data_IF_624853541260
#
_entry.id   IF_624853541260
#
_cell.length_a   1.000
_cell.length_b   1.000
_cell.length_c   1.000
_cell.angle_alpha   90.00
_cell.angle_beta   90.00
_cell.angle_gamma   90.00
#
_symmetry.space_group_name_H-M   'P 1'
#
loop_
_entity.id
_entity.type
_entity.pdbx_description
1 polymer ?
#
# COMPACT_ATOMS: atom_id res chain seq x y z
N UNK A 1 18.60 17.03 -48.37
CA UNK A 1 17.69 17.14 -48.84
C UNK A 1 18.19 17.66 -50.30
N UNK A 2 17.44 16.48 -51.41
CA UNK A 2 17.55 16.62 -52.37
C UNK A 2 16.42 17.09 -53.18
N UNK A 3 15.89 17.13 -54.14
CA UNK A 3 14.74 18.07 -54.95
C UNK A 3 15.31 18.65 -56.27
N UNK A 4 14.30 18.25 -56.79
CA UNK A 4 14.09 18.91 -58.06
C UNK A 4 13.76 19.52 -58.35
N UNK A 5 13.83 21.25 -59.10
CA UNK A 5 13.19 22.02 -59.60
C UNK A 5 13.05 22.14 -61.06
N UNK A 6 11.97 22.30 -61.75
CA UNK A 6 11.35 23.02 -62.82
C UNK A 6 10.51 24.41 -63.07
N UNK A 7 11.18 24.76 -64.54
CA UNK A 7 9.99 26.01 -65.12
C UNK A 7 9.58 26.08 -66.13
N UNK A 8 8.55 25.32 -66.30
CA UNK A 8 7.43 25.69 -67.76
C UNK A 8 7.20 26.56 -68.37
N UNK A 9 7.97 27.82 -69.35
CA UNK A 9 7.36 28.92 -70.12
C UNK A 9 5.81 28.46 -70.19
N UNK A 10 5.66 29.60 -71.11
CA UNK A 10 3.89 28.99 -71.98
C UNK A 10 3.78 27.92 -73.35
N UNK A 11 4.96 26.85 -73.23
CA UNK A 11 4.96 25.63 -74.08
C UNK A 11 4.90 24.13 -72.81
N UNK A 12 3.86 23.33 -73.18
CA UNK A 12 3.86 22.10 -72.40
C UNK A 12 5.15 20.96 -72.69
N UNK A 13 5.68 21.22 -71.86
CA UNK A 13 7.23 20.21 -71.93
C UNK A 13 6.77 19.25 -70.66
N UNK A 14 6.76 18.23 -70.90
CA UNK A 14 6.65 16.51 -69.99
C UNK A 14 7.40 16.18 -69.68
N UNK A 15 8.23 16.03 -68.42
CA UNK A 15 9.53 15.59 -67.92
C UNK A 15 9.13 14.60 -67.33
N UNK A 16 8.76 13.37 -67.77
CA UNK A 16 8.48 11.74 -66.84
C UNK A 16 10.02 11.27 -66.34
N UNK A 17 9.57 11.06 -64.72
CA UNK A 17 11.06 10.40 -64.45
C UNK A 17 10.66 9.06 -64.40
N UNK A 18 10.96 8.04 -65.54
CA UNK A 18 10.60 6.69 -65.66
C UNK A 18 11.29 5.52 -64.72
N UNK A 19 12.56 6.07 -63.88
CA UNK A 19 12.36 5.19 -62.74
C UNK A 19 13.55 5.89 -62.00
N UNK A 20 13.64 5.59 -60.43
CA UNK A 20 14.34 6.50 -59.51
C UNK A 20 14.59 5.48 -58.42
N UNK A 21 16.02 5.35 -57.89
CA UNK A 21 16.69 4.60 -57.42
C UNK A 21 17.69 5.30 -56.38
N UNK A 22 17.20 5.37 -54.99
CA UNK A 22 18.14 6.13 -53.89
C UNK A 22 18.80 4.97 -52.94
N UNK A 23 20.49 4.64 -53.35
CA UNK A 23 20.86 3.15 -52.67
C UNK A 23 21.52 4.43 -51.91
N UNK A 24 21.26 4.00 -50.65
CA UNK A 24 21.79 4.65 -49.72
C UNK A 24 22.84 3.36 -48.51
N UNK A 25 24.17 3.80 -48.33
CA UNK A 25 24.62 2.58 -47.56
C UNK A 25 25.02 3.39 -46.53
N UNK A 26 24.47 4.12 -45.49
CA UNK A 26 24.34 4.84 -44.25
C UNK A 26 24.46 3.58 -43.37
N UNK A 27 25.33 3.68 -42.28
CA UNK A 27 25.57 2.92 -41.24
C UNK A 27 23.74 2.68 -40.12
N UNK A 28 22.93 2.12 -40.47
CA UNK A 28 22.23 2.52 -39.49
C UNK A 28 22.89 2.00 -37.87
N UNK A 29 22.90 3.14 -37.33
CA UNK A 29 23.49 3.08 -35.75
C UNK A 29 21.84 2.46 -35.58
N UNK A 30 21.67 1.70 -34.85
CA UNK A 30 21.03 0.76 -33.72
C UNK A 30 20.84 1.49 -32.61
N UNK A 31 19.85 2.80 -32.53
CA UNK A 31 20.06 3.93 -31.64
C UNK A 31 19.03 3.22 -30.53
N UNK A 32 19.83 2.27 -29.96
CA UNK A 32 19.10 1.50 -28.75
C UNK A 32 17.98 2.70 -27.36
N UNK A 33 18.04 3.32 -28.31
CA UNK A 33 17.25 4.88 -27.14
C UNK A 33 15.71 4.24 -27.27
N UNK A 34 14.66 3.79 -27.83
CA UNK A 34 13.21 3.38 -27.70
C UNK A 34 13.56 1.82 -27.23
N UNK A 35 14.03 0.91 -27.41
CA UNK A 35 14.45 -0.40 -26.33
C UNK A 35 15.00 -0.10 -24.88
N UNK A 36 16.18 0.59 -24.85
CA UNK A 36 16.46 1.05 -23.65
C UNK A 36 14.91 1.91 -22.54
N UNK A 37 14.24 2.42 -23.22
CA UNK A 37 13.10 3.33 -22.39
C UNK A 37 12.15 2.37 -22.20
N UNK A 38 11.94 1.43 -22.94
CA UNK A 38 11.18 0.01 -22.73
C UNK A 38 11.52 -0.59 -21.34
N UNK A 39 12.85 -1.08 -21.21
CA UNK A 39 13.46 -1.83 -20.17
C UNK A 39 13.57 -0.34 -19.08
N UNK A 40 13.86 0.68 -18.83
CA UNK A 40 13.67 1.55 -17.67
C UNK A 40 11.91 1.67 -17.24
N UNK A 41 10.99 1.52 -18.09
CA UNK A 41 9.29 1.14 -17.67
C UNK A 41 9.50 0.23 -16.82
N UNK A 42 9.73 -0.89 -17.66
CA UNK A 42 8.93 -2.42 -17.09
C UNK A 42 10.10 -2.39 -15.87
N UNK A 43 11.12 -1.98 -15.30
CA UNK A 43 11.35 -1.70 -14.63
C UNK A 43 10.94 -0.81 -13.43
N UNK A 44 10.57 0.18 -13.75
CA UNK A 44 9.70 0.99 -12.69
C UNK A 44 8.57 0.43 -12.62
N UNK A 45 7.83 -0.39 -13.41
CA UNK A 45 6.75 -1.21 -12.75
C UNK A 45 6.85 -2.58 -11.97
N UNK A 46 7.79 -2.89 -12.50
CA UNK A 46 8.17 -3.99 -11.11
C UNK A 46 8.56 -3.76 -9.87
N UNK A 47 9.43 -2.55 -9.87
CA UNK A 47 9.62 -1.60 -8.34
C UNK A 47 8.49 -1.38 -8.09
N UNK A 48 7.95 -0.63 -8.67
CA UNK A 48 6.79 0.01 -8.20
C UNK A 48 5.58 -0.99 -7.31
N UNK A 49 5.49 -2.12 -8.07
CA UNK A 49 4.67 -3.23 -7.52
C UNK A 49 5.02 -3.62 -6.08
N UNK A 50 6.53 -4.15 -6.38
CA UNK A 50 6.70 -4.40 -5.34
C UNK A 50 7.33 -3.53 -3.98
N UNK A 51 6.99 -1.87 -3.85
CA UNK A 51 7.25 -0.81 -2.99
C UNK A 51 5.73 -0.42 -2.58
N UNK A 52 4.78 -0.67 -3.58
CA UNK A 52 3.39 -0.69 -3.17
C UNK A 52 3.04 -1.75 -2.46
N UNK A 53 3.40 -2.72 -2.78
CA UNK A 53 3.01 -4.04 -1.54
C UNK A 53 3.76 -4.01 -0.34
N UNK A 54 4.82 -3.60 0.28
CA UNK A 54 5.70 -3.45 0.84
C UNK A 54 4.80 -1.81 1.57
N UNK A 55 4.56 -1.35 1.01
CA UNK A 55 3.82 0.09 1.82
C UNK A 55 2.53 -0.62 2.18
N UNK A 56 1.46 -1.11 1.62
CA UNK A 56 0.71 -1.54 2.20
C UNK A 56 0.68 -2.67 3.46
N UNK A 57 1.50 -3.28 3.15
CA UNK A 57 2.02 -3.88 4.24
C UNK A 57 2.43 -3.95 5.41
N UNK A 58 3.33 -2.65 5.42
CA UNK A 58 3.72 -1.93 6.24
C UNK A 58 2.18 -1.51 6.75
N UNK A 59 1.50 -0.44 6.57
CA UNK A 59 0.26 0.46 7.03
C UNK A 59 -0.38 -0.75 7.44
N UNK A 60 -0.77 -1.68 6.70
CA UNK A 60 -1.61 -3.14 7.90
C UNK A 60 -0.92 -3.18 9.09
N UNK A 61 0.70 -3.53 8.91
CA UNK A 61 1.35 -3.85 10.19
C UNK A 61 1.09 -2.59 11.73
N UNK A 62 1.31 -1.24 11.02
CA UNK A 62 0.75 -0.16 11.62
C UNK A 62 -0.55 0.15 12.25
N UNK A 63 -1.83 -0.69 11.49
CA UNK A 63 -2.92 -0.28 11.86
C UNK A 63 -3.18 -1.49 13.15
N UNK A 64 -2.83 -2.82 12.81
CA UNK A 64 -3.04 -3.65 13.63
C UNK A 64 -1.65 -3.43 14.73
N UNK A 65 -0.71 -3.03 15.09
CA UNK A 65 -0.03 -2.95 16.05
C UNK A 65 -0.93 -1.73 16.81
N UNK A 66 -1.66 -0.87 16.30
CA UNK A 66 -1.82 0.26 17.14
C UNK A 66 -3.37 -0.04 17.94
N UNK A 67 -4.43 -1.04 16.87
CA UNK A 67 -5.43 -1.26 17.14
C UNK A 67 -5.49 -2.81 18.12
N UNK A 68 -4.04 -4.01 18.34
CA UNK A 68 -3.94 -4.40 19.53
C UNK A 68 -3.58 -3.44 20.62
N UNK A 69 -3.00 -2.75 20.51
CA UNK A 69 -1.98 -1.65 21.51
C UNK A 69 -3.62 -0.97 22.13
N UNK A 70 -4.93 -0.86 21.58
CA UNK A 70 -5.81 -0.36 22.15
C UNK A 70 -6.19 -0.96 23.18
N UNK A 71 -5.57 -2.26 23.83
CA UNK A 71 -6.00 -3.08 24.88
C UNK A 71 -5.11 -3.01 26.05
N UNK A 72 -3.95 -2.11 25.68
CA UNK A 72 -3.11 -1.44 26.52
C UNK A 72 -3.07 0.36 26.91
N UNK A 73 -4.29 0.51 26.41
CA UNK A 73 -4.58 2.10 27.04
C UNK A 73 -5.20 1.74 28.32
N UNK A 74 -6.07 0.80 28.36
CA UNK A 74 -6.62 0.81 29.99
C UNK A 74 -5.62 1.07 31.20
N UNK A 75 -3.86 1.05 30.70
CA UNK A 75 -3.20 0.97 31.86
C UNK A 75 -3.02 2.88 32.11
N UNK A 76 -3.07 3.02 31.06
CA UNK A 76 -2.55 4.89 31.10
C UNK A 76 -3.94 5.31 31.14
N UNK A 77 -4.92 4.69 30.75
CA UNK A 77 -6.33 5.72 31.68
C UNK A 77 -6.29 5.46 32.91
N UNK A 78 -6.09 4.11 33.75
CA UNK A 78 -6.48 4.11 34.48
C UNK A 78 -4.83 4.47 35.47
N UNK A 79 -3.93 4.86 35.09
CA UNK A 79 -2.68 6.13 35.75
C UNK A 79 -3.37 7.79 35.99
N UNK A 80 -4.20 8.05 34.77
CA UNK A 80 -4.86 8.99 34.85
C UNK A 80 -6.24 9.48 35.66
N UNK A 81 -6.38 8.94 37.09
CA UNK A 81 -7.65 8.71 37.48
C UNK A 81 -8.33 9.68 38.28
N UNK A 82 -9.26 10.25 37.10
CA UNK A 82 -9.97 11.54 37.64
C UNK A 82 -11.12 11.60 37.14
N UNK A 83 -11.75 10.42 36.30
CA UNK A 83 -13.32 10.87 35.67
C UNK A 83 -14.18 9.78 35.51
N UNK A 84 -13.87 8.11 36.33
CA UNK A 84 -14.77 7.57 36.27
C UNK A 84 -15.16 6.72 37.76
N UNK A 85 -16.02 7.82 38.23
CA UNK A 85 -16.16 7.34 39.44
C UNK A 85 -17.73 6.52 39.08
N UNK A 86 -18.08 7.38 37.79
CA UNK A 86 -19.85 7.11 38.00
C UNK A 86 -20.21 5.76 36.97
N UNK A 87 -19.20 4.93 36.22
CA UNK A 87 -19.08 3.54 35.16
C UNK A 87 -19.01 2.47 35.97
N UNK A 88 -20.30 1.43 35.82
CA UNK A 88 -20.15 0.19 35.99
C UNK A 88 -18.79 -0.18 35.81
N UNK A 89 -17.63 -0.77 36.32
CA UNK A 89 -16.51 -1.22 36.15
C UNK A 89 -16.97 -2.99 35.87
N UNK A 90 -16.25 -3.25 34.77
CA UNK A 90 -16.43 -4.32 33.61
C UNK A 90 -14.91 -4.95 34.36
N UNK A 91 -15.38 -6.11 35.04
CA UNK A 91 -14.30 -7.07 35.38
C UNK A 91 -14.06 -8.19 34.68
N UNK A 92 -12.78 -8.48 34.06
CA UNK A 92 -12.82 -10.18 33.64
C UNK A 92 -12.76 -11.40 34.01
N UNK A 93 -13.51 -12.33 33.60
CA UNK A 93 -14.33 -12.80 34.70
C UNK A 93 -12.37 -14.18 34.83
N UNK A 94 -11.38 -14.53 34.38
CA UNK A 94 -10.17 -14.68 34.27
C UNK A 94 -9.31 -14.23 35.96
N UNK A 95 -9.83 -12.56 36.00
CA UNK A 95 -9.14 -11.70 37.32
C UNK A 95 -10.71 -12.18 38.40
N UNK A 96 -11.32 -12.37 38.34
CA UNK A 96 -12.48 -12.62 39.66
C UNK A 96 -11.99 -14.44 39.92
N UNK A 97 -12.10 -14.91 38.55
CA UNK A 97 -11.74 -16.60 39.09
C UNK A 97 -10.05 -16.77 39.72
N UNK A 98 -9.48 -16.21 39.18
CA UNK A 98 -7.83 -16.11 39.83
C UNK A 98 -8.38 -15.62 41.01
N UNK A 99 -9.14 -14.28 41.43
CA UNK A 99 -9.05 -13.63 42.79
C UNK A 99 -9.51 -14.96 44.03
N UNK A 100 -10.68 -15.21 43.57
CA UNK A 100 -12.01 -15.92 44.34
C UNK A 100 -11.53 -17.54 44.58
N UNK A 101 -9.97 -17.75 43.98
CA UNK A 101 -9.51 -19.09 43.58
C UNK A 101 -10.74 -20.02 43.60
N UNK A 102 -11.02 -20.10 41.97
CA UNK A 102 -12.13 -20.95 41.09
C UNK A 102 -12.90 -20.79 41.94
N UNK A 103 -13.70 -19.83 42.83
CA UNK A 103 -15.00 -19.71 43.56
C UNK A 103 -15.21 -20.86 44.86
N UNK A 104 -13.61 -21.07 45.57
CA UNK A 104 -13.71 -22.18 46.22
C UNK A 104 -14.81 -22.22 47.45
N UNK A 105 -15.61 -22.90 48.19
CA UNK A 105 -16.37 -23.03 49.32
C UNK A 105 -15.70 -21.89 50.56
N UNK A 106 -14.15 -22.50 50.74
CA UNK A 106 -13.15 -21.81 51.90
C UNK A 106 -13.57 -19.90 51.80
N UNK A 107 -13.87 -19.33 50.69
CA UNK A 107 -13.68 -18.03 50.11
C UNK A 107 -14.66 -17.29 50.32
N UNK A 108 -16.23 -17.90 50.59
CA UNK A 108 -17.78 -17.71 50.69
C UNK A 108 -17.62 -16.61 51.92
N UNK A 109 -17.62 -15.42 51.74
CA UNK A 109 -17.76 -14.52 52.85
C UNK A 109 -19.38 -14.33 53.59
N UNK A 110 -19.99 -14.90 52.26
CA UNK A 110 -21.94 -15.39 52.90
C UNK A 110 -22.73 -15.18 51.92
N UNK A 111 -23.77 -15.83 52.05
CA UNK A 111 -25.06 -16.02 51.39
C UNK A 111 -26.34 -15.51 51.68
N UNK A 112 -27.08 -15.34 50.89
CA UNK A 112 -28.14 -14.65 50.81
C UNK A 112 -29.13 -14.88 49.65
N UNK A 113 -30.61 -14.22 49.57
CA UNK A 113 -31.74 -14.83 48.38
C UNK A 113 -31.28 -14.66 47.33
N UNK A 114 -29.62 -13.70 46.57
CA UNK A 114 -29.13 -13.31 45.38
C UNK A 114 -28.33 -14.02 45.60
N UNK A 115 -27.90 -15.08 46.28
CA UNK A 115 -26.28 -15.98 45.49
C UNK A 115 -25.69 -15.85 46.72
N UNK A 116 -24.16 -16.61 46.48
CA UNK A 116 -22.90 -16.41 47.19
C UNK A 116 -22.21 -15.63 47.08
N UNK A 117 -21.56 -14.40 48.08
CA UNK A 117 -20.65 -13.79 48.04
C UNK A 117 -19.64 -14.20 48.32
N UNK A 118 -18.19 -14.33 47.56
CA UNK A 118 -17.22 -14.76 47.81
C UNK A 118 -15.85 -14.02 47.72
#
# INVERSE_FOLDING_TARGET
MFGFSASTGGASEVHEICSWEFNSSLPITSSNGNTWKWWIILLMVLGGVAAFALLLTFLRCIYTRFYRKSGSNKSIQEALGEEDRDRPKEYPYEKLKSATDDFAENRVLGGGSFGKVY
#
